data_IF_602085571597
#
_entry.id   IF_602085571597
#
_cell.length_a   1.000
_cell.length_b   1.000
_cell.length_c   1.000
_cell.angle_alpha   90.00
_cell.angle_beta   90.00
_cell.angle_gamma   90.00
#
_symmetry.space_group_name_H-M   'P 1'
#
loop_
_entity.id
_entity.type
_entity.pdbx_description
1 polymer ?
#
# COMPACT_ATOMS: atom_id res chain seq x y z
N UNK A 1 -4.81 -19.24 -39.50
CA UNK A 1 -4.41 -17.83 -39.25
C UNK A 1 -5.20 -17.70 -37.59
N UNK A 2 -4.17 -17.73 -36.45
CA UNK A 2 -4.82 -17.44 -35.40
C UNK A 2 -3.88 -16.63 -34.41
N UNK A 3 -4.05 -15.73 -33.70
CA UNK A 3 -2.89 -14.82 -33.34
C UNK A 3 -2.68 -15.57 -31.95
N UNK A 4 -1.48 -15.78 -31.78
CA UNK A 4 -0.91 -16.50 -30.63
C UNK A 4 -0.87 -15.28 -29.95
N UNK A 5 -1.65 -15.46 -28.37
CA UNK A 5 -1.28 -15.47 -27.30
C UNK A 5 -0.29 -14.23 -26.76
N UNK A 6 -0.94 -13.05 -26.36
CA UNK A 6 -0.69 -11.99 -26.06
C UNK A 6 0.75 -11.94 -25.77
N UNK A 7 1.98 -11.52 -26.69
CA UNK A 7 2.99 -11.20 -25.59
C UNK A 7 2.74 -10.22 -23.98
N UNK A 8 2.77 -10.09 -23.70
CA UNK A 8 2.55 -8.86 -22.18
C UNK A 8 4.25 -8.51 -22.64
N UNK A 9 4.11 -7.65 -22.85
CA UNK A 9 5.51 -6.65 -23.48
C UNK A 9 5.87 -6.25 -21.85
N UNK A 10 6.66 -7.26 -20.98
CA UNK A 10 7.25 -6.66 -19.35
C UNK A 10 8.29 -5.72 -20.02
N UNK A 11 8.01 -4.61 -19.99
CA UNK A 11 8.99 -3.55 -20.30
C UNK A 11 9.50 -2.71 -18.89
N UNK A 12 10.67 -2.84 -18.57
CA UNK A 12 10.78 -2.28 -16.95
C UNK A 12 11.06 -0.87 -16.65
N UNK A 13 11.06 -0.31 -18.68
CA UNK A 13 10.90 1.24 -18.30
C UNK A 13 9.31 1.67 -18.50
N UNK A 14 8.14 0.89 -18.14
CA UNK A 14 7.13 0.69 -17.78
C UNK A 14 6.57 0.76 -16.32
N UNK A 15 7.29 -0.07 -15.25
CA UNK A 15 7.52 0.02 -14.09
C UNK A 15 8.27 1.60 -13.83
N UNK A 16 9.13 2.11 -14.46
CA UNK A 16 10.34 2.89 -13.57
C UNK A 16 9.02 4.30 -14.07
N UNK A 17 8.28 4.39 -15.39
CA UNK A 17 7.40 5.67 -16.12
C UNK A 17 6.29 5.10 -14.62
N UNK A 18 5.84 4.31 -14.03
CA UNK A 18 4.60 4.56 -13.56
C UNK A 18 4.80 4.90 -11.75
N UNK A 19 6.48 4.54 -11.64
CA UNK A 19 6.85 4.96 -10.22
C UNK A 19 6.86 6.74 -10.20
N UNK A 20 7.67 6.63 -11.67
CA UNK A 20 8.03 8.74 -11.74
C UNK A 20 6.29 9.04 -11.99
N UNK A 21 5.75 8.08 -12.56
CA UNK A 21 4.30 9.26 -12.16
C UNK A 21 3.63 9.31 -11.29
N UNK A 22 3.52 8.12 -10.22
CA UNK A 22 3.08 8.36 -8.76
C UNK A 22 3.83 9.24 -8.29
N UNK A 23 5.11 9.56 -8.01
CA UNK A 23 5.76 9.84 -7.32
C UNK A 23 5.74 11.49 -7.91
N UNK A 24 5.14 12.21 -8.74
CA UNK A 24 4.59 13.50 -9.03
C UNK A 24 2.96 13.40 -8.89
N UNK A 25 2.83 12.46 -8.42
CA UNK A 25 1.21 12.44 -8.53
C UNK A 25 -0.02 12.80 -9.05
N UNK A 26 0.75 12.71 -10.95
CA UNK A 26 0.20 12.62 -11.68
C UNK A 26 -1.10 10.96 -12.06
N UNK A 27 -2.30 11.34 -11.59
CA UNK A 27 -3.22 10.10 -11.53
C UNK A 27 -3.52 10.06 -12.69
N UNK A 28 -3.86 11.04 -13.92
CA UNK A 28 -4.35 10.91 -15.48
C UNK A 28 -2.94 9.69 -15.74
N UNK A 29 -1.65 10.32 -15.73
CA UNK A 29 -0.65 9.48 -16.15
C UNK A 29 -1.13 7.86 -15.74
N UNK A 30 -0.83 7.64 -14.39
CA UNK A 30 -1.05 6.45 -13.63
C UNK A 30 -2.33 5.47 -14.32
N UNK A 31 -3.44 6.01 -14.03
CA UNK A 31 -4.57 5.82 -15.17
C UNK A 31 -4.48 4.97 -15.99
N UNK A 32 -3.81 6.31 -17.04
CA UNK A 32 -3.21 5.32 -18.46
C UNK A 32 -1.91 4.30 -18.61
N UNK A 33 -0.94 4.38 -17.56
CA UNK A 33 -0.43 3.25 -17.76
C UNK A 33 -1.00 2.13 -17.09
N UNK A 34 -2.02 2.11 -16.50
CA UNK A 34 -2.40 1.17 -15.57
C UNK A 34 -3.33 0.00 -17.23
N UNK A 35 -4.07 0.94 -17.69
CA UNK A 35 -4.81 0.72 -18.66
C UNK A 35 -4.14 0.28 -19.77
N UNK A 36 -2.91 0.68 -19.92
CA UNK A 36 -1.85 -0.14 -21.02
C UNK A 36 -0.90 -1.19 -20.34
N UNK A 37 -1.97 -1.87 -19.34
CA UNK A 37 -1.02 -2.98 -18.72
C UNK A 37 0.12 -2.91 -18.10
N UNK A 38 0.88 -1.85 -17.39
CA UNK A 38 2.05 -1.33 -16.88
C UNK A 38 1.44 -2.47 -15.46
N UNK A 39 2.50 -2.65 -14.88
CA UNK A 39 2.29 -3.96 -13.44
C UNK A 39 2.69 -3.23 -12.65
N UNK A 40 1.20 -2.80 -11.88
CA UNK A 40 1.30 -1.79 -10.50
C UNK A 40 2.02 -2.69 -9.28
N UNK A 41 2.66 -3.67 -9.69
CA UNK A 41 3.52 -4.28 -8.18
C UNK A 41 5.27 -4.37 -8.80
N UNK A 42 5.30 -3.87 -9.71
CA UNK A 42 6.43 -3.66 -10.57
C UNK A 42 7.16 -3.02 -9.76
N UNK A 43 8.81 -3.25 -8.77
CA UNK A 43 9.67 -3.06 -8.83
C UNK A 43 10.58 -1.97 -9.33
N UNK A 44 10.77 -0.78 -9.56
CA UNK A 44 11.62 0.59 -9.86
C UNK A 44 13.05 -0.35 -9.63
N UNK A 45 14.21 0.80 -10.09
CA UNK A 45 15.70 0.22 -9.66
C UNK A 45 15.63 0.49 -8.46
N UNK A 46 15.22 1.27 -7.17
CA UNK A 46 15.47 1.12 -5.90
C UNK A 46 14.41 0.31 -4.82
N UNK A 47 14.01 -1.12 -5.88
CA UNK A 47 12.75 -1.94 -5.45
C UNK A 47 11.69 -1.06 -4.63
N UNK A 48 11.25 -0.60 -5.05
CA UNK A 48 10.14 0.78 -4.27
C UNK A 48 9.33 0.51 -5.40
N UNK A 49 7.72 0.02 -5.03
CA UNK A 49 6.45 -0.05 -5.52
C UNK A 49 5.71 0.84 -5.95
N UNK A 50 4.76 1.53 -7.16
CA UNK A 50 4.27 2.63 -7.24
C UNK A 50 3.95 3.10 -6.12
N UNK A 51 2.93 2.09 -5.53
CA UNK A 51 1.94 2.33 -4.31
C UNK A 51 2.88 3.21 -2.88
N UNK A 52 4.32 2.73 -3.17
CA UNK A 52 5.07 2.89 -1.88
C UNK A 52 5.63 4.76 -2.40
N UNK A 53 5.70 5.09 -3.24
CA UNK A 53 6.53 5.88 -4.14
C UNK A 53 5.06 7.14 -4.13
N UNK A 54 3.98 6.49 -4.23
CA UNK A 54 2.71 7.66 -4.30
C UNK A 54 2.53 8.07 -2.70
N UNK A 55 3.12 7.20 -1.89
CA UNK A 55 2.90 7.81 -0.02
C UNK A 55 2.76 8.81 -0.02
N UNK A 56 4.26 9.95 -0.58
CA UNK A 56 4.64 11.22 -0.21
C UNK A 56 3.26 12.55 -0.98
N UNK A 57 2.47 12.18 -0.16
CA UNK A 57 1.45 13.50 -0.20
C UNK A 57 -0.17 13.32 -1.57
N UNK A 58 -0.09 12.38 -1.64
CA UNK A 58 -1.18 12.09 -3.01
C UNK A 58 -2.52 10.65 -2.12
N UNK A 59 -3.06 11.20 -1.49
CA UNK A 59 -4.30 10.34 -0.67
C UNK A 59 -5.01 9.39 -1.72
N UNK A 60 -5.96 10.41 -3.14
CA UNK A 60 -6.10 9.88 -3.99
C UNK A 60 -5.44 9.37 -5.31
N UNK A 61 -4.65 9.31 -4.89
CA UNK A 61 -3.40 8.45 -5.99
C UNK A 61 -3.66 7.16 -5.39
N UNK A 62 -3.36 7.15 -3.95
CA UNK A 62 -3.31 5.83 -3.27
C UNK A 62 -4.67 4.83 -3.22
N UNK A 63 -5.51 5.64 -3.25
CA UNK A 63 -7.49 5.03 -3.75
C UNK A 63 -6.86 4.11 -4.92
N UNK A 64 -6.32 4.80 -6.07
CA UNK A 64 -6.31 4.81 -7.05
C UNK A 64 -6.11 3.52 -7.54
N UNK A 65 -4.10 3.09 -6.99
CA UNK A 65 -3.61 1.87 -7.15
C UNK A 65 -3.98 1.02 -5.93
N UNK A 66 -4.64 1.47 -5.19
CA UNK A 66 -5.16 0.09 -4.04
C UNK A 66 -6.64 -0.44 -5.19
N UNK A 67 -7.48 0.38 -5.94
CA UNK A 67 -8.71 0.03 -6.54
C UNK A 67 -8.14 -0.97 -7.47
N UNK A 68 -7.27 -0.59 -7.71
CA UNK A 68 -6.34 -1.17 -8.91
C UNK A 68 -5.24 -2.65 -8.60
N UNK A 69 -5.39 -2.80 -7.42
CA UNK A 69 -4.90 -3.93 -6.99
C UNK A 69 -3.30 -3.92 -6.56
N UNK A 70 -3.24 -2.89 -6.01
CA UNK A 70 -1.71 -2.46 -5.64
C UNK A 70 -1.88 -3.61 -4.21
N UNK A 71 -0.62 -3.54 -3.83
CA UNK A 71 -0.10 -4.76 -2.76
C UNK A 71 -0.01 -3.91 -1.54
N UNK A 72 -0.97 -3.92 -1.06
CA UNK A 72 -1.34 -2.42 0.62
C UNK A 72 0.06 -3.11 1.27
N UNK A 73 0.90 -3.78 1.27
CA UNK A 73 2.09 -5.25 2.02
C UNK A 73 3.42 -4.94 1.63
N UNK A 74 3.40 -4.06 0.74
CA UNK A 74 4.72 -3.82 -0.47
C UNK A 74 5.50 -3.23 0.92
N UNK A 75 7.05 -3.74 0.62
CA UNK A 75 7.86 -4.01 1.73
C UNK A 75 9.25 -2.89 1.05
N UNK A 76 9.49 -1.75 2.10
CA UNK A 76 10.77 -1.44 1.19
C UNK A 76 12.05 -1.98 1.81
N UNK A 77 13.28 -2.38 0.36
CA UNK A 77 13.92 -3.16 1.11
C UNK A 77 15.23 -2.80 1.57
N UNK A 78 15.35 -1.86 2.06
CA UNK A 78 16.05 -1.27 3.40
C UNK A 78 15.99 -1.62 4.74
N UNK A 79 14.85 -1.56 4.81
CA UNK A 79 14.37 -1.13 6.62
C UNK A 79 13.09 -2.15 6.54
N UNK A 80 12.72 -3.23 5.56
CA UNK A 80 11.74 -3.73 5.49
C UNK A 80 10.17 -3.33 6.08
N UNK A 81 10.02 -1.65 5.96
CA UNK A 81 9.46 -0.74 6.20
C UNK A 81 8.05 -1.39 5.08
N UNK A 82 6.70 -1.90 5.43
CA UNK A 82 5.61 -1.67 5.29
C UNK A 82 5.07 -0.12 4.45
N UNK A 83 4.22 -0.06 3.28
CA UNK A 83 3.61 1.15 3.26
C UNK A 83 2.56 1.37 4.63
N UNK A 84 2.44 0.85 5.27
CA UNK A 84 1.57 1.23 6.77
C UNK A 84 2.61 2.28 7.52
N UNK A 85 3.87 1.18 7.96
CA UNK A 85 4.69 2.05 8.36
C UNK A 85 5.16 3.48 7.91
N UNK A 86 5.25 3.41 6.72
CA UNK A 86 5.60 4.79 6.03
C UNK A 86 4.83 6.39 6.42
N UNK A 87 3.29 5.37 5.96
CA UNK A 87 2.19 6.10 6.19
C UNK A 87 2.04 6.50 7.98
N UNK A 88 2.08 5.69 9.05
CA UNK A 88 1.73 5.99 9.90
C UNK A 88 3.24 6.98 10.66
N UNK A 89 4.36 6.53 10.01
CA UNK A 89 5.44 7.54 10.59
C UNK A 89 5.26 8.67 9.91
N UNK A 90 4.61 9.36 8.78
CA UNK A 90 4.27 11.03 8.62
C UNK A 90 2.89 11.29 9.32
N UNK A 91 1.95 10.49 9.68
CA UNK A 91 0.72 10.53 10.50
C UNK A 91 -0.32 10.92 9.13
N UNK A 92 -0.09 10.21 7.68
CA UNK A 92 -0.75 10.21 6.75
C UNK A 92 -2.55 9.34 7.44
N UNK A 93 -3.29 9.89 8.05
CA UNK A 93 -4.49 8.60 8.61
C UNK A 93 -5.57 8.19 7.35
N UNK A 94 -5.81 9.38 6.36
CA UNK A 94 -6.50 8.43 5.31
C UNK A 94 -5.92 7.87 4.45
N UNK A 95 -4.78 7.85 4.17
CA UNK A 95 -3.84 6.95 3.37
C UNK A 95 -4.02 5.49 4.10
N UNK A 96 -3.52 5.41 5.75
CA UNK A 96 -3.25 4.56 6.60
C UNK A 96 -5.36 4.13 7.13
N UNK A 97 -6.21 4.75 6.52
CA UNK A 97 -7.47 4.08 6.36
C UNK A 97 -7.94 3.58 5.34
N UNK A 98 -7.05 3.93 4.04
CA UNK A 98 -7.57 3.32 2.73
C UNK A 98 -6.47 1.98 2.86
N UNK A 99 -5.26 1.82 3.51
CA UNK A 99 -4.83 0.67 3.10
C UNK A 99 -5.07 -0.55 4.22
N UNK A 100 -5.75 -0.48 5.17
CA UNK A 100 -6.90 -1.18 6.40
C UNK A 100 -7.70 -0.97 5.66
N UNK A 101 -8.83 -0.66 4.60
CA UNK A 101 -9.90 -1.05 4.23
C UNK A 101 -9.93 -1.53 3.15
N UNK A 102 -8.47 -2.23 2.28
CA UNK A 102 -8.43 -2.78 1.58
C UNK A 102 -6.81 -3.98 2.20
N UNK A 103 -6.73 -4.13 3.01
CA UNK A 103 -6.98 -5.72 3.74
C UNK A 103 -4.94 -5.32 3.93
N UNK A 104 -4.48 -4.47 4.01
CA UNK A 104 -3.14 -3.81 5.30
C UNK A 104 -3.16 -4.38 6.49
N UNK A 105 -2.43 -5.49 6.23
CA UNK A 105 -1.63 -5.99 7.65
C UNK A 105 -0.92 -5.20 8.06
N UNK A 106 -1.58 -4.73 9.36
CA UNK A 106 -0.95 -3.48 10.26
C UNK A 106 -0.46 -4.12 11.41
N UNK A 107 0.16 -5.92 11.63
CA UNK A 107 0.99 -6.81 12.51
C UNK A 107 2.41 -6.52 11.74
N UNK A 108 2.33 -6.35 10.62
CA UNK A 108 3.82 -6.40 9.48
C UNK A 108 4.70 -5.65 10.78
N UNK A 109 5.82 -6.30 10.89
CA UNK A 109 6.97 -5.43 11.88
C UNK A 109 8.26 -5.31 10.79
N UNK A 110 8.95 -3.99 10.61
CA UNK A 110 9.99 -3.90 9.96
C UNK A 110 11.37 -4.67 10.77
N UNK A 111 12.35 -4.39 10.21
CA UNK A 111 13.70 -4.98 10.54
C UNK A 111 14.15 -4.61 12.10
N UNK A 112 13.77 -3.65 12.58
CA UNK A 112 13.61 -3.17 14.05
C UNK A 112 12.52 -4.29 15.03
N UNK A 113 11.87 -4.92 14.28
CA UNK A 113 10.54 -5.23 15.31
C UNK A 113 9.68 -4.17 15.35
N UNK A 114 9.39 -2.81 15.17
CA UNK A 114 8.69 -2.05 15.12
C UNK A 114 6.88 -2.47 14.37
N UNK A 115 6.38 -2.09 15.12
CA UNK A 115 5.04 -1.91 14.24
C UNK A 115 4.64 -0.86 13.63
N UNK A 116 3.90 -0.58 12.39
CA UNK A 116 3.38 0.31 11.97
C UNK A 116 2.68 1.62 13.56
N UNK A 117 1.90 0.68 14.12
CA UNK A 117 1.74 1.76 15.20
C UNK A 117 2.89 2.10 16.75
N UNK A 118 3.86 1.30 16.32
CA UNK A 118 5.42 1.70 17.08
C UNK A 118 5.50 3.22 16.61
N UNK A 119 5.46 3.43 15.31
CA UNK A 119 5.92 4.33 14.54
C UNK A 119 5.39 5.50 14.76
N UNK A 120 3.72 5.44 14.69
CA UNK A 120 2.72 6.31 14.31
C UNK A 120 2.90 7.38 16.53
N UNK A 121 3.04 6.10 17.28
CA UNK A 121 2.79 6.43 18.58
C UNK A 121 4.34 7.27 19.12
N UNK A 122 5.18 7.10 18.17
CA UNK A 122 6.73 7.55 18.93
C UNK A 122 6.52 9.03 17.84
N UNK A 123 6.16 9.21 17.36
CA UNK A 123 5.58 10.18 16.43
C UNK A 123 4.89 11.51 16.89
N UNK A 124 4.27 10.82 17.78
CA UNK A 124 2.56 11.41 18.24
C UNK A 124 1.62 11.38 17.67
N UNK A 125 1.10 10.57 16.33
CA UNK A 125 0.01 10.35 15.86
C UNK A 125 -1.14 9.89 16.07
N UNK A 126 -1.60 10.22 17.48
CA UNK A 126 -2.65 9.41 18.18
C UNK A 126 -4.02 9.05 17.43
N UNK A 127 -4.22 9.25 16.47
CA UNK A 127 -5.38 8.70 15.29
C UNK A 127 -5.16 7.53 14.35
N UNK A 128 -3.47 7.04 14.41
CA UNK A 128 -3.56 6.20 13.53
C UNK A 128 -3.37 4.83 14.82
N UNK A 129 -3.13 5.39 15.90
CA UNK A 129 -3.03 4.33 17.30
C UNK A 129 -4.51 4.11 17.24
N UNK A 130 -5.39 5.05 17.05
CA UNK A 130 -7.19 4.70 17.41
C UNK A 130 -7.48 3.93 16.23
N UNK A 131 -6.79 4.28 14.88
CA UNK A 131 -7.11 3.04 13.75
C UNK A 131 -7.08 1.76 14.01
N UNK A 132 -5.78 1.73 14.72
CA UNK A 132 -5.24 -0.23 14.60
C UNK A 132 -5.84 -0.39 15.72
N UNK A 133 -6.63 -0.35 16.79
CA UNK A 133 -6.74 -0.10 18.05
C UNK A 133 -8.13 -0.45 17.34
N UNK A 134 -8.65 0.32 17.14
CA UNK A 134 -9.86 -0.49 16.12
C UNK A 134 -10.28 -1.17 15.41
N UNK A 135 -9.17 -1.88 14.70
CA UNK A 135 -8.84 -3.02 14.11
C UNK A 135 -8.99 -4.12 14.82
N UNK A 136 -8.26 -4.18 15.78
CA UNK A 136 -7.65 -5.16 16.73
C UNK A 136 -9.28 -5.58 17.40
N UNK A 137 -9.67 -4.30 18.14
CA UNK A 137 -11.31 -4.58 18.37
C UNK A 137 -12.77 -5.47 17.47
N UNK A 138 -12.17 -4.55 16.75
CA UNK A 138 -13.28 -5.51 15.20
C UNK A 138 -13.13 -6.90 15.40
N UNK A 139 -11.39 -7.37 14.64
CA UNK A 139 -10.97 -8.76 14.60
C UNK A 139 -11.49 -9.54 15.85
N UNK A 140 -11.69 -9.23 16.86
CA UNK A 140 -11.71 -9.69 18.53
C UNK A 140 -13.24 -10.18 17.91
N UNK A 141 -13.88 -9.15 18.06
CA UNK A 141 -15.12 -9.05 18.19
C UNK A 141 -16.36 -9.64 17.36
N UNK A 142 -15.85 -9.97 15.80
CA UNK A 142 -15.90 -10.89 14.62
C UNK A 142 -15.62 -12.45 15.21
N UNK A 143 -14.86 -12.81 15.68
CA UNK A 143 -14.36 -14.13 16.28
C UNK A 143 -14.83 -14.56 17.19
N UNK A 144 -15.32 -13.37 18.08
CA UNK A 144 -15.97 -13.62 19.73
C UNK A 144 -17.67 -14.43 19.04
N UNK A 145 -18.28 -13.55 17.77
CA UNK A 145 -19.73 -13.88 17.45
C UNK A 145 -19.60 -15.11 16.21
N UNK A 146 -18.04 -15.49 15.82
CA UNK A 146 -18.58 -16.56 14.91
C UNK A 146 -18.67 -17.75 16.02
N UNK A 147 -17.75 -18.22 17.05
CA UNK A 147 -18.03 -19.10 18.11
C UNK A 147 -19.17 -18.97 19.11
N UNK A 148 -20.43 -17.51 19.04
CA UNK A 148 -21.36 -17.82 19.86
C UNK A 148 -22.25 -17.99 19.11
N UNK A 149 -22.08 -18.30 17.58
CA UNK A 149 -23.39 -18.70 16.78
C UNK A 149 -23.47 -20.02 16.14
N UNK A 150 -22.76 -21.13 17.05
CA UNK A 150 -21.95 -22.18 16.55
C UNK A 150 -22.76 -22.56 18.17
#
# INVERSE_FOLDING_TARGET
CSPAAGFFFFDPSQIDLLCSASARGDLRRVLLLLQAGADINGQNKFKRTALQVAMLGNTPLVEALLAAGANPDARDPLLNLTVTHDAAREGFVDTVRALIAHGADVNLADDRGNLPLHLAQREGHRLITYLHKSVKEKEKNILLKTLTSI
#
